data_IF_712580870875
#
_entry.id   IF_712580870875
#
_cell.length_a   1.000
_cell.length_b   1.000
_cell.length_c   1.000
_cell.angle_alpha   90.00
_cell.angle_beta   90.00
_cell.angle_gamma   90.00
#
_symmetry.space_group_name_H-M   'P 1'
#
loop_
_entity.id
_entity.type
_entity.pdbx_description
1 polymer ?
#
# COMPACT_ATOMS: atom_id res chain seq x y z
N UNK A 1 -29.41 -15.39 -27.46
CA UNK A 1 -27.91 -15.78 -27.07
C UNK A 1 -26.65 -15.37 -26.81
N UNK A 2 -26.37 -14.35 -28.13
CA UNK A 2 -24.97 -13.71 -28.65
C UNK A 2 -24.60 -12.59 -27.50
N UNK A 3 -25.62 -12.05 -27.07
CA UNK A 3 -25.68 -11.01 -26.08
C UNK A 3 -25.06 -11.30 -25.04
N UNK A 4 -25.80 -12.50 -24.23
CA UNK A 4 -25.17 -12.89 -22.89
C UNK A 4 -24.10 -13.30 -22.92
N UNK A 5 -23.53 -14.35 -24.05
CA UNK A 5 -22.48 -14.95 -24.16
C UNK A 5 -20.94 -13.59 -24.20
N UNK A 6 -21.66 -12.58 -24.52
CA UNK A 6 -20.93 -10.72 -25.14
C UNK A 6 -20.56 -10.70 -23.82
N UNK A 7 -21.91 -10.46 -22.59
CA UNK A 7 -21.79 -9.63 -21.66
C UNK A 7 -21.10 -10.44 -20.33
N UNK A 8 -20.69 -11.50 -20.76
CA UNK A 8 -20.14 -12.54 -19.91
C UNK A 8 -18.43 -12.98 -20.06
N UNK A 9 -18.58 -12.74 -21.35
CA UNK A 9 -16.66 -12.20 -21.78
C UNK A 9 -16.50 -10.96 -21.21
N UNK A 10 -17.01 -10.08 -21.55
CA UNK A 10 -16.57 -8.28 -21.05
C UNK A 10 -16.50 -8.47 -19.55
N UNK A 11 -17.46 -9.30 -18.45
CA UNK A 11 -17.33 -9.30 -17.04
C UNK A 11 -16.12 -10.45 -16.55
N UNK A 12 -15.58 -11.12 -17.82
CA UNK A 12 -14.31 -11.98 -17.21
C UNK A 12 -13.00 -10.83 -17.20
N UNK A 13 -13.31 -10.31 -18.65
CA UNK A 13 -11.95 -9.61 -19.55
C UNK A 13 -12.12 -8.32 -17.92
N UNK A 14 -12.87 -7.62 -17.62
CA UNK A 14 -13.18 -7.04 -16.48
C UNK A 14 -12.95 -7.43 -15.37
N UNK A 15 -12.80 -8.35 -14.92
CA UNK A 15 -12.44 -8.90 -13.39
C UNK A 15 -10.84 -9.85 -13.78
N UNK A 16 -10.45 -10.12 -14.97
CA UNK A 16 -9.31 -10.23 -14.70
C UNK A 16 -8.47 -8.98 -14.55
N UNK A 17 -8.81 -7.83 -14.88
CA UNK A 17 -7.61 -6.44 -14.87
C UNK A 17 -7.81 -6.25 -13.55
N UNK A 18 -9.17 -6.60 -12.79
CA UNK A 18 -9.66 -6.25 -11.18
C UNK A 18 -8.19 -7.38 -10.67
N UNK A 19 -7.77 -8.25 -11.01
CA UNK A 19 -7.48 -9.72 -10.28
C UNK A 19 -5.73 -8.89 -10.35
N UNK A 20 -5.34 -8.69 -11.79
CA UNK A 20 -4.24 -8.19 -12.06
C UNK A 20 -3.94 -6.99 -11.45
N UNK A 21 -4.48 -5.83 -10.78
CA UNK A 21 -4.47 -4.65 -10.22
C UNK A 21 -4.58 -5.04 -8.74
N UNK A 22 -5.16 -6.08 -8.20
CA UNK A 22 -5.21 -6.60 -6.83
C UNK A 22 -3.87 -7.58 -6.59
N UNK A 23 -3.25 -8.35 -7.32
CA UNK A 23 -2.24 -8.80 -7.14
C UNK A 23 -0.82 -8.12 -6.84
N UNK A 24 -0.70 -7.01 -8.17
CA UNK A 24 0.22 -6.30 -8.46
C UNK A 24 0.43 -5.74 -7.06
N UNK A 25 -0.54 -4.76 -6.97
CA UNK A 25 -0.73 -3.91 -6.30
C UNK A 25 -0.13 -4.32 -4.58
N UNK A 26 -0.65 -5.72 -4.22
CA UNK A 26 -0.45 -5.88 -2.95
C UNK A 26 0.96 -6.70 -3.12
N UNK A 27 1.68 -7.12 -4.19
CA UNK A 27 3.10 -7.52 -4.16
C UNK A 27 4.04 -6.34 -4.41
N UNK A 28 3.88 -4.93 -4.83
CA UNK A 28 4.65 -4.11 -4.79
C UNK A 28 3.80 -3.09 -3.36
N UNK A 29 3.33 -2.96 -3.02
CA UNK A 29 2.69 -1.84 -2.03
C UNK A 29 3.14 -2.47 -0.78
N UNK A 30 3.21 -3.94 -0.41
CA UNK A 30 3.77 -4.42 0.87
C UNK A 30 5.48 -3.94 1.11
N UNK A 31 6.29 -4.44 0.12
CA UNK A 31 7.64 -3.92 0.05
C UNK A 31 7.83 -2.42 0.39
N UNK A 32 7.08 -1.83 -0.44
CA UNK A 32 7.31 -0.37 -0.46
C UNK A 32 7.06 0.22 0.76
N UNK A 33 5.72 -0.30 1.04
CA UNK A 33 5.32 0.28 2.52
C UNK A 33 6.29 -0.13 3.78
N UNK A 34 6.61 -1.72 3.75
CA UNK A 34 7.76 -1.48 4.88
C UNK A 34 9.11 -0.63 4.41
N UNK A 35 9.75 -0.16 3.44
CA UNK A 35 10.48 0.78 3.41
C UNK A 35 10.49 2.32 4.02
N UNK A 36 8.53 2.80 3.39
CA UNK A 36 8.35 3.75 3.90
C UNK A 36 8.40 3.52 5.43
N UNK A 37 7.96 2.60 5.66
CA UNK A 37 8.03 2.53 7.60
C UNK A 37 9.31 2.78 8.57
N UNK A 38 10.31 2.17 7.73
CA UNK A 38 11.77 2.10 7.76
C UNK A 38 12.09 3.56 7.97
N UNK A 39 11.54 4.24 6.59
CA UNK A 39 12.50 5.83 6.70
C UNK A 39 11.44 6.63 8.06
N UNK A 40 9.90 6.62 8.16
CA UNK A 40 9.43 7.26 9.17
C UNK A 40 10.17 7.01 10.31
N UNK A 41 10.53 5.93 10.69
CA UNK A 41 10.89 5.38 12.08
C UNK A 41 12.80 6.22 11.87
N UNK A 42 13.51 6.58 11.10
CA UNK A 42 14.66 6.82 11.14
C UNK A 42 15.14 7.69 12.04
N UNK A 43 16.78 7.67 11.99
CA UNK A 43 17.07 8.59 13.47
C UNK A 43 17.18 10.00 12.63
N UNK A 44 17.56 10.04 11.30
CA UNK A 44 17.81 10.99 10.12
C UNK A 44 16.62 11.94 10.21
N UNK A 45 16.83 13.01 10.49
CA UNK A 45 15.51 13.60 10.70
C UNK A 45 14.78 14.17 9.12
N UNK A 46 15.63 14.48 8.31
CA UNK A 46 15.01 15.05 7.10
C UNK A 46 14.15 13.81 6.46
N UNK A 47 14.74 12.51 6.57
CA UNK A 47 13.89 11.41 6.15
C UNK A 47 12.83 10.96 6.79
N UNK A 48 12.85 11.06 7.98
CA UNK A 48 11.62 10.97 8.85
C UNK A 48 10.59 12.06 8.65
N UNK A 49 11.14 13.18 7.72
CA UNK A 49 10.32 14.21 7.78
C UNK A 49 9.25 13.89 6.55
N UNK A 50 10.11 13.55 5.36
CA UNK A 50 9.97 13.36 4.03
C UNK A 50 8.73 12.80 4.24
N UNK A 51 9.45 11.62 4.87
CA UNK A 51 8.53 9.83 4.92
C UNK A 51 7.00 10.30 5.28
N UNK A 52 7.39 10.86 6.65
CA UNK A 52 6.04 11.68 7.30
C UNK A 52 4.93 12.58 6.60
N UNK A 53 5.47 13.15 5.99
CA UNK A 53 4.62 14.26 5.19
C UNK A 53 3.94 13.51 3.86
N UNK A 54 4.68 12.54 3.26
CA UNK A 54 4.02 11.54 1.92
C UNK A 54 2.80 10.54 2.61
N UNK A 55 3.15 10.45 3.89
CA UNK A 55 2.12 9.65 4.03
C UNK A 55 0.97 10.08 4.25
N UNK A 56 0.84 11.51 5.84
CA UNK A 56 0.66 12.22 5.52
C UNK A 56 -0.62 12.74 4.13
N UNK A 57 -0.04 13.17 3.18
CA UNK A 57 -0.37 14.11 2.29
C UNK A 57 -1.43 12.88 1.37
N UNK A 58 -1.13 11.50 1.48
CA UNK A 58 -1.08 10.26 1.02
C UNK A 58 -2.71 10.09 1.35
N UNK A 59 -2.71 9.87 2.65
CA UNK A 59 -3.46 9.26 3.60
C UNK A 59 -5.01 10.34 3.63
N UNK A 60 -4.44 11.70 3.69
CA UNK A 60 -5.17 12.76 3.25
C UNK A 60 -5.71 13.25 2.68
N UNK A 61 -5.86 12.19 1.34
CA UNK A 61 -6.46 12.79 0.01
C UNK A 61 -7.36 11.32 -0.47
N UNK A 62 -8.56 11.38 -1.02
CA UNK A 62 -8.82 10.41 -1.76
C UNK A 62 -8.37 9.48 -3.01
N UNK A 63 -8.66 8.53 -2.90
CA UNK A 63 -7.88 7.46 -3.60
C UNK A 63 -8.16 8.09 -5.42
N UNK A 64 -9.30 8.17 -5.08
CA UNK A 64 -9.88 8.69 -6.65
C UNK A 64 -9.42 9.97 -6.93
N UNK A 65 -8.81 10.84 -6.39
CA UNK A 65 -8.19 12.16 -6.66
C UNK A 65 -6.70 11.60 -6.84
N UNK A 66 -5.83 10.91 -6.64
CA UNK A 66 -4.76 10.64 -6.51
C UNK A 66 -4.90 10.18 -7.96
N UNK A 67 -6.16 9.07 -8.33
CA UNK A 67 -6.22 8.64 -9.61
C UNK A 67 -6.35 9.64 -10.73
N UNK A 68 -7.08 10.81 -10.19
CA UNK A 68 -6.88 11.64 -11.20
C UNK A 68 -5.78 12.35 -11.44
N UNK A 69 -4.93 12.53 -10.53
CA UNK A 69 -3.85 13.34 -10.99
C UNK A 69 -2.86 12.48 -11.12
N UNK A 70 -2.33 11.21 -11.38
CA UNK A 70 -1.41 10.15 -12.30
C UNK A 70 -2.08 10.25 -13.41
N UNK A 71 -3.00 10.35 -13.70
CA UNK A 71 -3.69 9.82 -15.36
C UNK A 71 -3.59 11.10 -15.84
N UNK A 72 -3.57 12.35 -15.44
CA UNK A 72 -3.68 14.27 -16.28
C UNK A 72 -2.57 14.50 -16.09
N UNK A 73 -2.41 14.42 -14.90
CA UNK A 73 -0.67 15.76 -14.72
C UNK A 73 0.20 15.08 -15.39
N UNK A 74 0.63 14.09 -15.61
CA UNK A 74 1.62 13.58 -16.72
C UNK A 74 1.56 14.08 -18.21
N UNK A 75 0.54 14.21 -19.11
CA UNK A 75 0.23 14.12 -20.16
C UNK A 75 0.33 15.82 -20.49
N UNK A 76 -0.48 16.91 -18.78
CA UNK A 76 -0.57 18.16 -19.12
C UNK A 76 0.85 18.92 -19.23
N UNK A 77 1.42 18.01 -17.94
CA UNK A 77 3.42 18.80 -17.95
C UNK A 77 4.01 18.47 -19.25
N UNK A 78 3.76 17.56 -19.56
CA UNK A 78 4.63 17.06 -20.83
C UNK A 78 3.90 17.23 -22.64
N UNK A 79 2.88 17.72 -22.33
CA UNK A 79 2.58 18.71 -23.33
C UNK A 79 2.01 17.31 -24.87
N UNK A 80 1.47 16.27 -23.93
CA UNK A 80 1.15 14.95 -23.97
C UNK A 80 2.18 14.19 -24.71
N UNK A 81 3.23 14.53 -24.19
CA UNK A 81 4.56 13.50 -24.26
C UNK A 81 4.64 12.07 -23.59
N UNK A 82 3.67 11.93 -22.55
CA UNK A 82 3.70 11.28 -21.23
C UNK A 82 2.47 10.79 -21.44
N UNK A 83 1.99 9.63 -21.51
CA UNK A 83 0.80 9.16 -21.73
C UNK A 83 0.77 7.58 -20.92
N UNK A 84 0.34 7.49 -19.39
CA UNK A 84 0.08 6.11 -18.93
C UNK A 84 -1.24 5.77 -19.34
N UNK A 85 -1.51 4.30 -19.74
CA UNK A 85 -2.59 3.88 -20.18
C UNK A 85 -3.40 3.60 -18.82
N UNK A 86 -4.53 3.75 -18.86
CA UNK A 86 -5.56 3.33 -17.78
C UNK A 86 -5.16 2.59 -16.75
N UNK A 87 -4.54 1.23 -17.23
CA UNK A 87 -4.20 0.35 -15.92
C UNK A 87 -3.54 0.82 -15.39
N UNK A 88 -2.43 1.44 -16.32
CA UNK A 88 -0.75 1.84 -15.44
C UNK A 88 -1.08 2.95 -14.39
N UNK A 89 -1.71 3.83 -15.10
CA UNK A 89 -2.25 5.10 -13.96
C UNK A 89 -2.75 4.59 -12.71
N UNK A 90 -4.04 3.47 -12.40
CA UNK A 90 -4.38 2.92 -11.46
C UNK A 90 -3.49 2.40 -10.61
N UNK A 91 -2.51 1.53 -11.54
CA UNK A 91 -1.53 0.37 -10.55
C UNK A 91 -0.49 1.75 -10.26
N UNK A 92 0.09 2.55 -10.38
CA UNK A 92 0.54 3.70 -9.88
C UNK A 92 0.12 4.40 -8.46
N UNK A 93 -1.06 4.92 -9.03
CA UNK A 93 -2.12 5.40 -7.72
C UNK A 93 -2.49 4.14 -6.32
N UNK A 94 -2.66 3.02 -6.87
CA UNK A 94 -3.05 2.34 -6.16
C UNK A 94 -1.90 1.54 -5.01
N UNK A 95 -0.71 1.65 -5.68
CA UNK A 95 0.89 1.02 -4.84
C UNK A 95 1.08 1.99 -4.34
N UNK A 96 0.61 3.28 -4.46
CA UNK A 96 1.40 4.84 -4.08
C UNK A 96 0.37 5.00 -2.67
N UNK A 97 -0.74 4.71 -2.75
CA UNK A 97 -2.02 4.75 -1.68
C UNK A 97 -1.84 3.92 -0.74
N UNK A 98 -1.50 2.63 -1.20
CA UNK A 98 -1.78 1.32 -0.15
C UNK A 98 -0.40 1.06 0.74
N UNK A 99 1.13 1.40 -0.42
CA UNK A 99 2.27 1.96 0.14
C UNK A 99 1.79 2.59 1.92
N UNK A 100 1.58 3.56 1.50
CA UNK A 100 1.40 4.50 2.68
C UNK A 100 0.50 3.94 3.54
N UNK A 101 -0.60 3.46 3.51
CA UNK A 101 -1.61 2.50 4.43
C UNK A 101 -0.94 1.60 5.33
N UNK A 102 0.31 0.57 4.59
CA UNK A 102 0.81 -0.50 5.01
C UNK A 102 1.85 0.10 5.88
N UNK A 103 2.67 1.12 5.71
CA UNK A 103 3.40 1.85 6.43
C UNK A 103 3.36 2.29 7.76
N UNK A 104 2.53 2.87 7.88
CA UNK A 104 1.53 3.21 9.04
C UNK A 104 1.21 1.79 10.19
N UNK A 105 0.93 0.65 9.35
CA UNK A 105 0.63 -0.49 9.96
C UNK A 105 1.44 -0.82 10.56
N UNK A 106 2.65 -1.30 9.68
CA UNK A 106 3.85 -1.58 10.39
C UNK A 106 4.53 -0.96 11.29
N UNK A 107 4.57 0.62 10.94
CA UNK A 107 5.18 1.32 12.22
C UNK A 107 4.10 1.15 13.49
N UNK A 108 3.50 1.13 13.36
CA UNK A 108 2.17 1.25 14.82
C UNK A 108 2.64 -0.13 15.44
N UNK A 109 2.35 -1.57 14.02
CA UNK A 109 2.65 -2.81 14.63
C UNK A 109 4.48 -2.79 15.77
N UNK A 110 5.28 -1.83 14.86
CA UNK A 110 6.54 -1.93 15.37
C UNK A 110 6.55 -1.67 16.97
N UNK A 111 6.54 0.12 16.98
CA UNK A 111 5.56 0.83 17.90
C UNK A 111 4.98 0.47 19.15
N UNK A 112 4.06 -0.64 19.14
CA UNK A 112 3.38 -1.40 19.78
C UNK A 112 3.66 -1.91 20.61
N UNK A 113 5.09 -2.59 20.61
CA UNK A 113 5.62 -3.32 21.40
C UNK A 113 6.26 -2.36 22.49
N UNK A 114 5.73 -3.52 23.65
CA UNK A 114 6.12 -2.38 25.01
C UNK A 114 7.84 -2.78 25.21
N UNK A 115 8.36 -1.49 25.81
CA UNK A 115 9.95 -1.39 25.77
C UNK A 115 10.40 -2.89 26.82
N UNK A 116 9.69 -2.70 27.92
CA UNK A 116 10.37 -4.08 28.60
C UNK A 116 10.59 -5.35 28.22
N UNK A 117 9.92 -5.34 26.58
CA UNK A 117 10.67 -6.90 25.65
C UNK A 117 11.93 -6.59 25.54
N UNK A 118 12.37 -5.19 25.18
CA UNK A 118 13.46 -5.33 24.55
C UNK A 118 14.86 -5.27 25.60
N UNK A 119 14.11 -4.68 26.80
CA UNK A 119 14.91 -4.93 28.27
C UNK A 119 14.84 -5.83 28.79
N UNK A 120 14.32 -6.98 28.89
CA UNK A 120 14.05 -8.17 29.42
C UNK A 120 15.33 -9.16 28.35
N UNK A 121 14.84 -9.15 27.01
CA UNK A 121 16.19 -9.85 26.25
C UNK A 121 17.48 -9.34 26.34
N UNK A 122 17.67 -7.81 26.59
CA UNK A 122 19.07 -7.30 26.97
C UNK A 122 19.39 -7.83 28.67
N UNK A 123 18.87 -8.46 29.66
CA UNK A 123 19.31 -8.89 31.02
C UNK A 123 19.19 -10.49 30.54
N UNK A 124 18.65 -10.87 29.43
CA UNK A 124 19.34 -12.42 28.95
C UNK A 124 20.31 -12.54 27.91
N UNK A 125 21.26 -10.71 27.86
CA UNK A 125 22.17 -11.08 27.27
C UNK A 125 22.07 -11.12 25.40
N UNK A 126 20.93 -11.07 25.11
CA UNK A 126 20.26 -11.30 23.90
C UNK A 126 20.94 -9.79 23.07
N UNK A 127 21.74 -9.77 22.03
CA UNK A 127 22.21 -8.84 21.07
C UNK A 127 20.97 -8.05 20.57
N UNK A 128 20.73 -7.06 20.39
CA UNK A 128 20.02 -6.37 19.45
C UNK A 128 19.15 -6.98 18.13
N UNK A 129 19.61 -7.60 17.53
CA UNK A 129 18.85 -8.61 16.25
C UNK A 129 18.49 -9.44 16.80
N UNK A 130 18.63 -10.62 17.87
CA UNK A 130 18.06 -11.48 18.45
C UNK A 130 16.79 -10.88 19.38
N UNK A 131 16.90 -9.99 20.07
CA UNK A 131 15.71 -9.55 20.13
C UNK A 131 14.40 -9.13 19.45
N UNK A 132 14.96 -8.41 18.48
CA UNK A 132 14.58 -7.92 17.12
C UNK A 132 13.73 -9.56 16.83
N UNK A 133 14.38 -10.49 16.32
CA UNK A 133 13.90 -11.59 15.30
C UNK A 133 13.44 -12.86 16.32
N UNK A 134 13.87 -12.74 17.68
CA UNK A 134 13.46 -13.68 17.91
C UNK A 134 12.06 -13.79 19.28
N UNK A 135 12.24 -12.23 19.58
CA UNK A 135 10.83 -11.45 20.57
C UNK A 135 10.04 -10.83 19.65
N UNK A 136 10.31 -9.91 19.42
CA UNK A 136 9.86 -8.50 18.56
C UNK A 136 8.83 -8.85 17.66
N UNK A 137 9.77 -9.52 16.47
CA UNK A 137 9.09 -9.45 15.16
C UNK A 137 8.04 -10.39 15.52
N UNK A 138 7.90 -11.69 16.26
CA UNK A 138 6.95 -12.31 16.50
C UNK A 138 5.60 -11.80 16.81
N UNK A 139 5.73 -10.60 17.48
CA UNK A 139 4.86 -9.94 18.56
C UNK A 139 4.21 -8.94 17.57
N UNK A 140 5.18 -8.35 16.64
CA UNK A 140 4.60 -7.28 15.40
C UNK A 140 4.12 -7.81 14.46
N UNK A 141 4.29 -9.16 13.57
CA UNK A 141 3.11 -10.00 12.94
C UNK A 141 1.79 -10.36 14.08
N UNK A 142 2.06 -10.99 14.29
CA UNK A 142 0.39 -11.19 15.17
C UNK A 142 -0.59 -9.72 15.20
N UNK A 143 0.34 -8.54 15.59
CA UNK A 143 -0.50 -7.13 15.87
C UNK A 143 -0.90 -6.60 14.75
N UNK A 144 -0.02 -6.93 13.50
CA UNK A 144 -0.08 -6.46 12.36
C UNK A 144 -1.27 -7.13 10.90
N UNK A 145 -1.66 -8.52 12.09
CA UNK A 145 -2.15 -9.29 10.62
C UNK A 145 -3.81 -8.95 10.48
N UNK A 146 -4.40 -8.39 11.56
CA UNK A 146 -5.74 -8.11 11.32
C UNK A 146 -5.86 -6.48 10.79
N UNK A 147 -5.22 -6.07 11.06
CA UNK A 147 -4.85 -4.39 10.25
C UNK A 147 -4.90 -4.55 8.48
N UNK A 148 -3.76 -5.11 8.06
CA UNK A 148 -3.12 -5.87 7.05
C UNK A 148 -4.49 -7.01 6.60
N UNK A 149 -5.07 -7.65 6.89
CA UNK A 149 -6.60 -8.33 6.51
C UNK A 149 -7.44 -7.26 6.49
N UNK A 150 -7.93 -6.29 6.80
CA UNK A 150 -8.92 -5.39 6.55
C UNK A 150 -8.68 -4.29 5.71
N UNK A 151 -7.23 -3.63 5.26
CA UNK A 151 -6.53 -2.93 4.27
C UNK A 151 -6.51 -4.16 2.93
N UNK A 152 -6.56 -5.14 3.12
CA UNK A 152 -6.44 -6.62 1.71
C UNK A 152 -8.40 -6.49 0.70
N UNK A 153 -8.77 -6.28 2.63
CA UNK A 153 -10.76 -6.64 2.27
C UNK A 153 -10.77 -5.12 1.32
N UNK A 154 -10.53 -3.94 1.77
CA UNK A 154 -10.97 -2.63 1.60
C UNK A 154 -10.44 -2.54 0.14
N UNK A 155 -9.18 -3.11 -0.21
CA UNK A 155 -8.44 -2.70 -1.73
C UNK A 155 -9.35 -3.62 -2.48
N UNK A 156 -9.72 -5.00 -2.43
CA UNK A 156 -11.09 -5.70 -3.11
C UNK A 156 -11.64 -4.76 -3.43
N UNK A 157 -12.58 -3.95 -2.37
CA UNK A 157 -13.82 -3.17 -2.88
C UNK A 157 -12.83 -2.12 -3.33
N UNK A 158 -12.04 -1.26 -3.40
CA UNK A 158 -11.39 -0.48 -4.55
C UNK A 158 -11.54 -0.57 -5.47
N UNK A 159 -10.71 -1.92 -6.02
CA UNK A 159 -10.33 -2.44 -7.55
C UNK A 159 -11.49 -2.48 -7.97
N UNK A 160 -12.83 -3.20 -7.31
CA UNK A 160 -13.79 -2.95 -7.75
C UNK A 160 -14.99 -1.96 -8.26
N UNK A 161 -14.60 -0.98 -7.38
CA UNK A 161 -14.78 0.51 -7.77
C UNK A 161 -14.59 0.81 -9.26
N UNK A 162 -13.10 0.21 -9.21
CA UNK A 162 -12.54 0.95 -10.34
C UNK A 162 -13.48 0.67 -11.98
N UNK A 163 -14.14 -0.63 -12.00
CA UNK A 163 -14.78 -1.09 -13.29
C UNK A 163 -15.97 -0.11 -13.69
N UNK A 164 -16.61 0.37 -12.43
CA UNK A 164 -17.67 1.01 -12.51
C UNK A 164 -17.63 2.49 -12.97
N UNK A 165 -16.25 3.08 -12.66
CA UNK A 165 -15.73 4.55 -13.28
C UNK A 165 -14.84 4.59 -14.74
N UNK A 166 -15.05 3.62 -14.97
CA UNK A 166 -14.47 3.54 -17.05
C UNK A 166 -15.71 3.26 -17.17
N UNK A 167 -15.67 4.89 -18.33
CA UNK A 167 -16.42 4.72 -19.25
C UNK A 167 -15.73 4.12 -20.27
N UNK A 168 -16.68 3.33 -21.06
CA UNK A 168 -16.70 2.58 -22.42
C UNK A 168 -16.41 2.94 -22.99
#
# INVERSE_FOLDING_TARGET
>A
MNQFINVTNSLLEGFGQNCLIFIVTILAAMPLGLIVSMGSMSKFKPIKWITKTFVWIIRGTPLMLQLFVVFYVPPLMTNGGFNFSRINAALIAFIINYSAYFSEIYRGGIESVPKGQYEAGQVLGMTKPQIFFKVVLMQVVKKITAPIGNEIITLVKDTSCLLYTSPS
#
